data_IF_865200428772
#
_entry.id   IF_865200428772
#
_cell.length_a   1.000
_cell.length_b   1.000
_cell.length_c   1.000
_cell.angle_alpha   90.00
_cell.angle_beta   90.00
_cell.angle_gamma   90.00
#
_symmetry.space_group_name_H-M   'P 1'
#
loop_
_entity.id
_entity.type
_entity.pdbx_description
1 polymer ?
#
# COMPACT_ATOMS: atom_id res chain seq x y z
N UNK A 1 8.40 2.17 46.88
CA UNK A 1 7.62 1.69 48.22
C UNK A 1 6.15 2.62 47.55
N UNK A 2 4.98 1.83 47.39
CA UNK A 2 3.91 2.10 47.25
C UNK A 2 3.58 3.48 48.08
N UNK A 3 2.82 4.42 47.84
CA UNK A 3 2.47 5.77 48.57
C UNK A 3 0.90 5.94 48.39
N UNK A 4 0.73 5.23 48.93
CA UNK A 4 -0.66 5.02 49.57
C UNK A 4 -2.40 6.21 50.12
N UNK A 5 -0.68 6.99 49.96
CA UNK A 5 -1.62 8.55 50.12
C UNK A 5 -2.02 9.53 48.87
N UNK A 6 -2.16 8.51 47.91
CA UNK A 6 -2.47 9.03 46.32
C UNK A 6 -3.91 8.76 46.00
N UNK A 7 -4.65 9.86 46.09
CA UNK A 7 -6.03 9.22 46.04
C UNK A 7 -6.37 8.74 44.32
N UNK A 8 -7.27 8.15 44.22
CA UNK A 8 -8.14 7.45 42.68
C UNK A 8 -8.49 8.58 42.31
N UNK A 9 -8.24 9.26 40.92
CA UNK A 9 -8.64 10.45 40.53
C UNK A 9 -9.67 9.84 39.44
N UNK A 10 -9.40 8.89 38.47
CA UNK A 10 -9.70 8.52 37.34
C UNK A 10 -9.55 7.49 36.05
N UNK A 11 -9.64 6.96 35.68
CA UNK A 11 -9.18 5.87 34.73
C UNK A 11 -8.26 6.50 33.75
N UNK A 12 -7.28 5.83 32.79
CA UNK A 12 -6.52 6.75 31.78
C UNK A 12 -7.61 6.62 31.02
N UNK A 13 -7.35 7.77 30.07
CA UNK A 13 -8.29 8.24 28.54
C UNK A 13 -8.21 7.14 27.88
N UNK A 14 -7.38 6.38 27.31
CA UNK A 14 -7.26 5.33 26.22
C UNK A 14 -8.24 4.05 26.74
N UNK A 15 -8.18 3.57 28.14
CA UNK A 15 -9.41 2.80 28.30
C UNK A 15 -10.51 3.16 28.43
N UNK A 16 -10.93 4.75 28.55
CA UNK A 16 -11.97 5.02 28.45
C UNK A 16 -12.50 5.03 27.00
N UNK A 17 -11.77 5.42 26.15
CA UNK A 17 -12.15 4.94 24.63
C UNK A 17 -12.24 4.03 24.21
N UNK A 18 -11.36 3.18 24.58
CA UNK A 18 -11.99 1.61 24.79
C UNK A 18 -13.31 0.91 25.06
N UNK A 19 -13.44 1.53 26.49
CA UNK A 19 -14.84 1.34 26.73
C UNK A 19 -15.99 1.48 26.03
N UNK A 20 -15.97 2.88 25.37
CA UNK A 20 -17.04 3.91 24.61
C UNK A 20 -16.96 3.01 23.09
N UNK A 21 -15.83 2.73 22.62
CA UNK A 21 -15.92 2.25 21.47
C UNK A 21 -16.23 0.68 21.42
N UNK A 22 -15.92 -0.20 22.66
CA UNK A 22 -16.47 -1.40 22.80
C UNK A 22 -18.03 -1.38 23.10
N UNK A 23 -18.73 -0.69 23.79
CA UNK A 23 -20.03 0.03 24.11
C UNK A 23 -20.81 0.00 22.66
N UNK A 24 -20.67 1.10 22.07
CA UNK A 24 -21.00 1.26 21.17
C UNK A 24 -20.87 -0.14 19.94
N UNK A 25 -19.99 -0.98 19.82
CA UNK A 25 -20.15 -2.07 18.48
C UNK A 25 -21.21 -2.95 18.97
N UNK A 26 -20.81 -3.37 20.25
CA UNK A 26 -21.93 -4.34 20.66
C UNK A 26 -23.44 -3.69 21.07
N UNK A 27 -23.58 -2.37 21.03
CA UNK A 27 -24.94 -1.85 21.21
C UNK A 27 -25.63 -2.34 22.38
N UNK A 28 -25.04 -2.38 23.39
CA UNK A 28 -25.01 -3.05 24.58
C UNK A 28 -24.85 -2.05 25.62
N UNK A 29 -25.39 -2.01 27.09
CA UNK A 29 -25.47 -1.77 27.69
C UNK A 29 -24.88 -2.85 29.17
N UNK A 30 -23.72 -2.78 29.66
CA UNK A 30 -23.15 -4.09 30.96
C UNK A 30 -23.75 -4.49 31.91
N UNK A 31 -24.81 -5.43 32.10
CA UNK A 31 -25.42 -5.33 33.41
C UNK A 31 -24.24 -5.19 34.76
N UNK A 32 -22.81 -5.59 34.52
CA UNK A 32 -21.93 -4.67 35.43
C UNK A 32 -20.91 -3.78 34.41
N UNK A 33 -20.77 -2.48 35.32
CA UNK A 33 -20.03 -1.33 34.50
C UNK A 33 -18.61 -1.84 33.71
N UNK A 34 -17.86 -1.91 32.94
CA UNK A 34 -16.15 -1.99 32.83
C UNK A 34 -15.74 -1.49 33.90
N UNK A 35 -14.79 -2.25 34.77
CA UNK A 35 -14.46 -1.97 36.13
C UNK A 35 -13.08 -1.60 35.97
N UNK A 36 -13.05 -0.47 35.62
CA UNK A 36 -11.54 0.06 35.99
C UNK A 36 -10.99 0.33 37.23
N UNK A 37 -11.60 0.00 38.47
CA UNK A 37 -11.53 -0.14 40.23
C UNK A 37 -12.27 -0.76 40.72
N UNK A 38 -12.21 -1.74 41.51
CA UNK A 38 -12.84 -2.44 42.82
C UNK A 38 -11.52 -2.26 43.93
N UNK A 39 -10.91 -1.18 44.10
CA UNK A 39 -10.45 -0.50 45.16
C UNK A 39 -9.59 -1.14 46.32
N UNK A 40 -9.20 -2.25 45.76
CA UNK A 40 -7.81 -3.22 46.01
C UNK A 40 -6.48 -2.32 46.50
N UNK A 41 -6.33 -1.56 47.16
CA UNK A 41 -5.39 -0.44 47.53
C UNK A 41 -4.37 -1.83 48.36
N UNK A 42 -2.94 -2.16 47.40
CA UNK A 42 -2.49 -3.44 47.72
C UNK A 42 -1.12 -2.41 47.44
N UNK A 43 -0.42 -2.84 49.45
CA UNK A 43 1.14 -2.33 49.56
C UNK A 43 1.69 -3.55 48.36
N UNK A 44 1.57 -4.43 48.20
CA UNK A 44 2.56 -5.37 47.49
C UNK A 44 1.98 -5.83 46.27
N UNK A 45 1.18 -5.40 45.76
CA UNK A 45 0.59 -5.77 44.14
C UNK A 45 0.81 -5.01 43.16
N UNK A 46 1.34 -5.86 42.39
CA UNK A 46 2.34 -4.64 40.92
C UNK A 46 1.29 -5.13 40.01
N UNK A 47 0.31 -4.32 39.51
CA UNK A 47 -0.78 -4.34 38.43
C UNK A 47 -1.55 -3.16 38.22
N UNK A 48 -2.28 -2.97 37.13
CA UNK A 48 -2.60 -1.85 36.45
C UNK A 48 -3.61 -1.40 37.06
N UNK A 49 -4.39 -2.11 37.43
CA UNK A 49 -5.62 -1.94 38.68
C UNK A 49 -5.07 -0.58 39.92
N UNK A 50 -4.03 -0.34 39.35
CA UNK A 50 -3.48 0.36 40.37
C UNK A 50 -3.15 2.11 40.31
N UNK A 51 -4.02 2.36 41.18
CA UNK A 51 -3.65 4.24 40.66
C UNK A 51 -1.54 4.60 40.62
N UNK A 52 -1.73 5.62 39.62
CA UNK A 52 -0.38 6.08 39.39
C UNK A 52 -0.29 6.94 40.46
N UNK A 53 1.47 8.12 40.41
CA UNK A 53 1.64 8.97 40.96
C UNK A 53 0.35 10.40 40.85
N UNK A 54 0.02 10.34 39.78
CA UNK A 54 -1.61 11.27 39.60
C UNK A 54 -2.75 11.02 39.39
N UNK A 55 -3.37 9.65 40.34
CA UNK A 55 -3.94 8.24 40.84
C UNK A 55 -4.98 8.39 39.54
N UNK A 56 -4.34 7.97 38.30
CA UNK A 56 -4.66 7.25 37.25
C UNK A 56 -4.66 6.06 36.97
N UNK A 57 -5.56 5.52 36.63
CA UNK A 57 -5.34 3.79 36.65
C UNK A 57 -5.19 3.30 35.32
N UNK A 58 -4.69 2.14 34.59
CA UNK A 58 -4.22 1.90 33.64
C UNK A 58 -4.20 0.43 33.21
N UNK A 59 -5.75 -0.05 33.93
CA UNK A 59 -6.01 -1.14 33.58
C UNK A 59 -7.59 -1.16 33.76
N UNK A 60 -8.29 -2.27 32.66
CA UNK A 60 -9.56 -2.33 32.62
C UNK A 60 -10.18 -3.14 32.33
N UNK A 61 -11.25 -4.00 33.02
CA UNK A 61 -12.20 -5.43 33.38
C UNK A 61 -13.72 -5.38 32.42
N UNK A 62 -12.94 -6.16 31.21
CA UNK A 62 -14.59 -5.70 30.68
C UNK A 62 -15.46 -7.34 30.68
N UNK A 63 -16.32 -7.65 31.40
CA UNK A 63 -16.94 -8.21 31.60
C UNK A 63 -17.81 -9.23 30.71
N UNK A 64 -17.23 -10.29 30.39
CA UNK A 64 -18.22 -11.46 29.54
C UNK A 64 -18.63 -12.56 30.34
N UNK A 65 -20.12 -12.19 30.33
CA UNK A 65 -21.07 -13.79 30.50
C UNK A 65 -22.11 -13.58 29.55
N UNK A 66 -23.05 -14.56 29.85
CA UNK A 66 -24.62 -14.34 29.19
C UNK A 66 -25.81 -13.74 30.11
N UNK A 67 -25.42 -13.23 31.28
CA UNK A 67 -25.96 -12.47 32.10
C UNK A 67 -26.43 -11.01 32.21
N UNK A 68 -26.13 -10.69 30.64
CA UNK A 68 -26.36 -8.93 30.67
C UNK A 68 -25.03 -8.61 30.19
N UNK A 69 -23.89 -9.37 30.38
CA UNK A 69 -22.36 -8.64 29.64
C UNK A 69 -22.34 -9.05 28.19
N UNK A 70 -21.07 -8.71 27.67
CA UNK A 70 -20.57 -9.48 26.43
C UNK A 70 -20.65 -10.73 26.56
N UNK A 71 -21.34 -11.43 25.35
CA UNK A 71 -21.34 -13.14 25.17
C UNK A 71 -20.42 -13.24 25.21
N UNK A 72 -19.78 -14.60 26.14
CA UNK A 72 -18.27 -14.95 25.81
C UNK A 72 -18.10 -15.48 24.77
N UNK A 73 -19.04 -15.38 23.89
CA UNK A 73 -17.90 -16.24 21.97
C UNK A 73 -17.47 -14.79 21.79
N UNK A 74 -18.78 -13.28 21.77
CA UNK A 74 -17.83 -12.41 21.22
C UNK A 74 -16.38 -11.69 22.69
N UNK A 75 -16.56 -12.01 23.48
CA UNK A 75 -15.67 -11.74 24.40
C UNK A 75 -14.04 -12.37 23.92
N UNK A 76 -14.37 -13.54 23.26
CA UNK A 76 -13.48 -14.34 22.53
C UNK A 76 -12.56 -13.58 21.46
N UNK A 77 -13.48 -12.95 20.15
CA UNK A 77 -13.87 -12.62 19.22
C UNK A 77 -12.87 -10.72 19.61
N UNK A 78 -13.42 -9.96 20.84
CA UNK A 78 -12.81 -8.94 21.01
C UNK A 78 -11.38 -9.20 21.63
N UNK A 79 -10.82 -10.30 22.30
CA UNK A 79 -10.03 -10.33 23.17
C UNK A 79 -8.81 -10.78 21.76
N UNK A 80 -9.42 -10.91 20.56
CA UNK A 80 -8.26 -11.54 19.81
C UNK A 80 -8.31 -10.22 18.70
N UNK A 81 -9.08 -9.60 19.05
CA UNK A 81 -9.13 -8.17 17.73
C UNK A 81 -7.84 -7.33 19.02
N UNK A 82 -7.91 -7.14 20.09
CA UNK A 82 -6.95 -6.83 21.21
C UNK A 82 -5.73 -6.92 21.23
N UNK A 83 -5.64 -8.37 21.05
CA UNK A 83 -4.31 -9.26 20.65
C UNK A 83 -3.84 -8.16 19.19
N UNK A 84 -4.20 -8.42 18.42
CA UNK A 84 -3.74 -7.75 17.06
C UNK A 84 -3.60 -6.82 17.06
N UNK A 85 -4.54 -5.42 17.64
CA UNK A 85 -4.20 -4.17 17.64
C UNK A 85 -2.58 -3.92 18.53
N UNK A 86 -2.61 -4.92 19.66
CA UNK A 86 -1.32 -4.67 20.44
C UNK A 86 -0.23 -5.18 19.67
N UNK A 87 -0.10 -5.91 19.14
CA UNK A 87 1.24 -6.73 17.82
C UNK A 87 1.21 -5.74 16.98
N UNK A 88 0.14 -4.80 16.29
CA UNK A 88 0.26 -3.60 15.21
C UNK A 88 0.39 -2.25 15.65
N UNK A 89 0.47 -1.66 17.23
CA UNK A 89 0.66 -0.50 17.73
C UNK A 89 1.47 -0.75 18.96
N UNK A 90 1.22 -1.52 20.01
CA UNK A 90 2.17 -1.50 21.48
C UNK A 90 1.95 -0.77 22.37
N UNK A 91 0.08 0.08 21.77
CA UNK A 91 -0.08 0.97 22.92
C UNK A 91 -1.14 0.36 24.37
N UNK A 92 -0.55 -0.66 24.28
CA UNK A 92 -0.87 -1.50 25.68
C UNK A 92 0.09 -2.31 25.87
N UNK A 93 0.25 -3.07 27.18
CA UNK A 93 1.17 -4.15 27.67
C UNK A 93 0.59 -5.05 27.79
N UNK A 94 -0.55 -5.79 27.91
CA UNK A 94 -0.86 -7.29 27.65
C UNK A 94 -2.38 -7.06 27.71
N UNK A 95 -2.79 -8.32 27.53
CA UNK A 95 -4.22 -8.69 28.07
C UNK A 95 -4.62 -10.07 28.37
N UNK A 96 -5.62 -10.14 29.39
CA UNK A 96 -5.85 -11.60 29.67
C UNK A 96 -7.60 -12.15 29.72
N UNK A 97 -7.64 -13.04 29.50
CA UNK A 97 -9.33 -13.61 28.90
C UNK A 97 -8.72 -14.79 29.02
N UNK A 98 -9.93 -15.65 29.25
CA UNK A 98 -10.75 -16.99 29.07
C UNK A 98 -10.95 -17.39 27.62
N UNK A 99 -10.13 -17.71 26.83
CA UNK A 99 -9.74 -18.06 25.71
C UNK A 99 -10.59 -19.33 25.13
N UNK A 100 -10.82 -19.88 26.33
CA UNK A 100 -11.88 -21.30 25.82
C UNK A 100 -12.12 -21.62 24.60
N UNK A 101 -11.31 -22.67 23.95
CA UNK A 101 -12.41 -22.73 23.04
C UNK A 101 -12.06 -24.77 23.16
N UNK A 102 -11.01 -25.06 23.65
CA UNK A 102 -9.79 -26.36 23.64
C UNK A 102 -10.63 -27.52 24.90
N UNK A 103 -11.16 -28.40 24.43
CA UNK A 103 -11.64 -29.55 25.79
C UNK A 103 -10.10 -29.49 26.19
N UNK A 104 -9.84 -29.50 27.65
CA UNK A 104 -8.93 -30.00 29.06
C UNK A 104 -8.27 -28.36 29.15
N UNK A 105 -8.42 -27.48 28.77
CA UNK A 105 -7.57 -26.39 29.26
C UNK A 105 -8.16 -25.27 30.20
N UNK A 106 -7.16 -25.86 31.06
CA UNK A 106 -7.67 -25.35 32.69
C UNK A 106 -7.65 -24.15 33.55
N UNK A 107 -6.93 -22.75 32.28
CA UNK A 107 -6.17 -21.86 33.14
C UNK A 107 -6.31 -20.39 31.76
N UNK A 108 -7.15 -19.24 32.20
CA UNK A 108 -6.89 -18.55 31.13
C UNK A 108 -5.59 -17.81 30.58
N UNK A 109 -5.31 -17.16 29.11
CA UNK A 109 -4.64 -17.12 28.23
C UNK A 109 -4.21 -15.48 28.58
N UNK A 110 -2.80 -15.45 28.83
CA UNK A 110 -2.06 -13.94 28.87
C UNK A 110 -1.42 -13.67 27.24
N UNK A 111 -1.67 -12.39 26.53
CA UNK A 111 -0.77 -11.83 25.57
C UNK A 111 -0.15 -10.53 25.68
N UNK A 112 1.11 -10.17 25.15
CA UNK A 112 1.88 -8.91 25.35
C UNK A 112 2.70 -9.04 24.81
N UNK A 113 3.48 -7.97 25.14
CA UNK A 113 4.66 -7.37 24.11
C UNK A 113 5.89 -8.57 24.48
N UNK A 114 5.79 -9.23 25.78
CA UNK A 114 6.60 -10.10 26.25
C UNK A 114 6.75 -11.30 25.48
N UNK A 115 5.39 -12.20 25.23
CA UNK A 115 5.39 -12.95 24.42
C UNK A 115 4.94 -12.76 22.91
N UNK A 116 5.46 -11.63 22.37
CA UNK A 116 5.42 -11.59 21.09
C UNK A 116 4.14 -11.52 20.43
N UNK A 117 2.71 -11.37 21.31
CA UNK A 117 1.59 -11.07 21.46
C UNK A 117 0.89 -12.65 20.95
N UNK A 118 2.23 -13.78 21.35
CA UNK A 118 1.43 -14.95 21.74
C UNK A 118 0.24 -15.48 22.79
N UNK A 119 -0.34 -16.45 22.63
CA UNK A 119 -1.47 -16.56 23.84
C UNK A 119 0.15 -17.71 24.54
N UNK A 120 -0.29 -17.56 25.89
CA UNK A 120 0.63 -18.13 26.76
C UNK A 120 -0.37 -18.44 28.09
N UNK A 121 -0.42 -19.71 28.35
CA UNK A 121 -0.70 -19.76 29.76
C UNK A 121 -0.58 -18.83 30.70
N UNK A 122 -2.26 -17.78 31.43
CA UNK A 122 -1.85 -17.26 32.62
C UNK A 122 -1.41 -18.39 34.21
N UNK A 123 -0.74 -17.89 34.24
CA UNK A 123 0.07 -18.74 35.91
C UNK A 123 -0.19 -18.10 36.65
N UNK A 124 -0.87 -16.46 36.80
CA UNK A 124 -0.72 -15.36 38.58
C UNK A 124 -2.20 -16.04 39.12
N UNK A 125 -2.37 -15.12 40.12
CA UNK A 125 -3.04 -15.63 41.15
C UNK A 125 -4.69 -15.42 41.03
N UNK A 126 -4.74 -14.18 39.86
CA UNK A 126 -6.30 -13.77 40.02
C UNK A 126 -6.38 -14.30 38.46
N UNK A 127 -7.34 -15.21 37.91
CA UNK A 127 -7.65 -16.21 36.70
C UNK A 127 -7.79 -15.23 35.68
N UNK A 128 -9.01 -14.40 35.98
CA UNK A 128 -9.71 -13.58 34.91
C UNK A 128 -10.16 -15.04 34.04
N UNK A 129 -11.27 -15.06 34.83
CA UNK A 129 -12.00 -16.16 33.94
C UNK A 129 -13.26 -16.00 33.58
N UNK A 130 -13.56 -14.74 33.89
CA UNK A 130 -15.17 -13.77 33.74
C UNK A 130 -15.16 -13.12 32.70
N UNK A 131 -14.06 -11.93 32.74
CA UNK A 131 -13.83 -10.88 32.10
C UNK A 131 -12.41 -10.76 31.14
N UNK A 132 -12.60 -9.59 30.09
CA UNK A 132 -10.98 -9.65 29.27
C UNK A 132 -10.12 -8.32 30.41
N UNK A 133 -8.99 -8.95 30.90
CA UNK A 133 -8.43 -7.82 31.46
C UNK A 133 -7.48 -7.45 30.52
N UNK A 134 -7.27 -6.11 30.18
CA UNK A 134 -6.30 -5.32 29.54
C UNK A 134 -5.82 -4.43 30.82
N UNK A 135 -4.46 -4.16 30.70
CA UNK A 135 -3.83 -3.34 30.73
C UNK A 135 -2.77 -2.54 30.17
N UNK A 136 -2.69 -1.25 30.17
CA UNK A 136 -1.57 -0.27 29.48
C UNK A 136 -0.26 -0.51 30.41
N UNK A 137 -0.29 -0.33 31.38
CA UNK A 137 1.42 -0.27 32.66
C UNK A 137 0.32 -0.73 33.76
N UNK A 138 1.76 -1.98 34.49
CA UNK A 138 1.52 -2.08 35.65
C UNK A 138 2.48 -1.35 36.40
N UNK A 139 2.01 -1.23 38.06
CA UNK A 139 2.70 -0.50 39.06
C UNK A 139 2.28 -0.55 40.29
N UNK A 140 3.16 0.14 41.03
CA UNK A 140 2.88 0.12 42.41
C UNK A 140 1.92 1.11 42.87
N UNK A 141 1.02 1.15 43.50
CA UNK A 141 0.08 2.38 43.98
C UNK A 141 1.35 3.24 44.22
N UNK A 142 0.60 4.81 43.62
CA UNK A 142 1.43 6.00 43.25
C UNK A 142 2.87 5.96 43.13
N UNK A 143 2.97 4.83 42.33
CA UNK A 143 4.43 5.24 41.85
C UNK A 143 4.33 5.96 40.18
N UNK A 144 5.28 6.64 39.29
CA UNK A 144 5.25 7.16 38.68
C UNK A 144 5.28 6.30 37.07
N UNK A 145 4.68 6.63 35.85
CA UNK A 145 4.39 6.42 34.82
C UNK A 145 5.58 7.01 34.27
N UNK A 146 6.49 5.62 33.53
CA UNK A 146 7.62 6.23 33.10
C UNK A 146 7.76 5.99 31.28
N UNK A 147 6.64 5.97 31.26
CA UNK A 147 5.93 6.42 29.69
C UNK A 147 5.20 7.24 28.97
N UNK A 148 5.43 7.35 27.75
CA UNK A 148 5.18 8.93 27.22
C UNK A 148 3.26 8.36 27.26
N UNK A 149 2.80 9.68 27.56
CA UNK A 149 1.18 9.98 27.79
C UNK A 149 0.21 9.74 26.92
N UNK A 150 0.97 10.09 25.52
CA UNK A 150 0.34 9.48 24.01
C UNK A 150 0.72 8.11 23.69
N UNK A 151 1.42 7.05 24.09
CA UNK A 151 1.18 5.85 24.29
C UNK A 151 0.20 5.35 25.16
N UNK A 152 0.45 5.71 26.41
CA UNK A 152 -0.96 5.19 27.45
C UNK A 152 -1.86 5.53 27.90
N UNK A 153 -1.64 6.88 27.88
CA UNK A 153 -3.27 7.81 28.22
C UNK A 153 -3.88 8.75 27.28
N UNK A 154 -3.65 7.83 26.00
CA UNK A 154 -4.35 8.86 24.55
C UNK A 154 -5.38 8.77 24.91
N UNK A 155 -6.27 9.50 23.42
CA UNK A 155 -7.84 9.38 23.23
C UNK A 155 -7.33 9.16 21.72
N UNK A 156 -6.61 8.25 21.30
CA UNK A 156 -7.23 8.17 19.79
C UNK A 156 -7.91 6.64 19.82
N UNK A 157 -8.15 6.64 18.39
CA UNK A 157 -9.37 5.33 18.61
C UNK A 157 -8.65 4.54 18.72
N UNK A 158 -9.54 3.08 19.35
CA UNK A 158 -8.96 1.80 19.19
C UNK A 158 -9.10 1.41 17.69
N UNK A 159 -9.95 1.52 17.39
CA UNK A 159 -10.51 1.26 15.96
C UNK A 159 -11.80 -0.16 16.08
N UNK A 160 -12.33 -0.41 17.49
CA UNK A 160 -13.10 -1.10 17.87
C UNK A 160 -14.40 -1.05 16.90
N UNK A 161 -14.76 0.39 17.62
CA UNK A 161 -16.41 0.71 16.59
C UNK A 161 -16.77 0.76 15.17
N UNK A 162 -15.70 0.58 14.08
CA UNK A 162 -15.38 0.30 12.81
C UNK A 162 -15.67 -1.18 12.31
N UNK A 163 -15.22 -2.10 13.48
CA UNK A 163 -15.25 -3.28 13.09
C UNK A 163 -16.46 -3.93 12.89
N UNK A 164 -17.25 -4.47 11.70
CA UNK A 164 -19.07 -5.29 11.46
C UNK A 164 -18.26 -6.20 11.21
N UNK A 165 -17.59 -7.31 11.76
CA UNK A 165 -18.01 -8.63 12.13
C UNK A 165 -19.30 -9.01 12.66
N UNK A 166 -19.98 -9.35 12.13
CA UNK A 166 -21.53 -9.77 13.05
C UNK A 166 -21.45 -11.34 12.56
N UNK A 167 -20.58 -12.02 13.44
CA UNK A 167 -20.92 -13.68 13.51
C UNK A 167 -20.17 -14.88 12.71
N UNK A 168 -19.45 -15.07 13.03
CA UNK A 168 -18.40 -16.19 12.21
C UNK A 168 -17.15 -16.03 11.93
N UNK A 169 -16.42 -16.33 12.01
CA UNK A 169 -14.59 -16.35 12.21
C UNK A 169 -14.12 -14.95 12.00
N UNK A 170 -13.32 -14.52 12.93
CA UNK A 170 -12.63 -13.86 13.24
C UNK A 170 -11.76 -13.01 12.28
N UNK A 171 -12.07 -12.63 11.33
CA UNK A 171 -11.25 -12.20 9.99
C UNK A 171 -9.96 -11.37 10.65
N UNK A 172 -9.06 -12.06 11.10
CA UNK A 172 -7.74 -10.62 11.54
C UNK A 172 -8.04 -9.63 10.93
N UNK A 173 -7.81 -8.28 11.11
CA UNK A 173 -7.33 -7.25 10.59
C UNK A 173 -6.43 -7.65 9.29
N UNK A 174 -6.91 -7.99 7.86
CA UNK A 174 -6.32 -8.01 6.92
C UNK A 174 -4.91 -7.72 7.25
N UNK A 175 -3.82 -8.15 7.50
CA UNK A 175 -2.53 -7.68 7.24
C UNK A 175 -2.12 -7.45 5.84
N UNK A 176 -2.60 -6.36 5.47
CA UNK A 176 -2.45 -6.50 4.28
C UNK A 176 -0.73 -5.59 4.37
N UNK A 177 0.03 -6.64 3.97
CA UNK A 177 1.50 -6.05 4.02
C UNK A 177 1.75 -5.05 3.32
N UNK A 178 2.75 -3.95 3.85
CA UNK A 178 3.08 -2.75 3.08
C UNK A 178 2.95 -2.92 2.08
N UNK A 179 3.04 -4.15 1.08
CA UNK A 179 3.06 -3.79 -0.59
C UNK A 179 1.30 -3.42 -0.77
N UNK A 180 0.25 -4.04 0.42
CA UNK A 180 -0.82 -4.16 0.07
C UNK A 180 -1.96 -2.69 0.19
N UNK A 181 -0.73 -2.04 1.45
CA UNK A 181 -1.68 -0.80 1.68
C UNK A 181 -0.77 0.19 1.04
N UNK A 182 0.25 0.62 0.59
CA UNK A 182 1.01 0.93 -0.01
C UNK A 182 0.08 1.57 -1.23
N UNK A 183 -0.29 2.77 -1.47
CA UNK A 183 -0.49 3.57 -2.53
C UNK A 183 0.56 3.75 -3.45
N UNK A 184 0.23 3.69 -5.18
CA UNK A 184 1.71 4.17 -6.02
C UNK A 184 2.49 4.60 -5.27
N UNK A 185 2.08 6.12 -4.81
CA UNK A 185 2.53 7.20 -4.00
C UNK A 185 3.67 6.75 -2.71
N UNK A 186 3.00 5.65 -2.30
CA UNK A 186 3.84 5.26 -0.61
C UNK A 186 5.31 4.12 -1.52
N UNK A 187 4.66 3.34 -2.21
CA UNK A 187 5.98 2.50 -2.88
C UNK A 187 6.95 3.26 -3.97
N UNK A 188 6.10 4.58 -4.18
CA UNK A 188 7.12 5.59 -5.24
C UNK A 188 7.96 5.71 -4.34
N UNK A 189 7.85 6.66 -3.22
CA UNK A 189 8.58 7.10 -2.32
C UNK A 189 9.22 6.31 -1.33
N UNK A 190 8.86 5.19 -1.13
CA UNK A 190 9.83 4.37 -0.53
C UNK A 190 11.03 4.14 -1.48
N UNK A 191 11.10 3.14 -2.51
CA UNK A 191 12.09 3.43 -3.66
C UNK A 191 12.84 4.68 -3.64
N UNK A 192 12.37 5.89 -3.59
CA UNK A 192 12.89 6.74 -4.03
C UNK A 192 13.93 7.11 -2.81
N UNK A 193 13.31 6.97 -1.45
CA UNK A 193 14.29 7.12 -0.24
C UNK A 193 15.09 6.03 0.32
N UNK A 194 14.40 4.30 -0.53
CA UNK A 194 15.96 3.29 -0.60
C UNK A 194 16.82 4.00 -1.46
N UNK A 195 16.53 4.39 -2.57
CA UNK A 195 17.33 4.43 -3.63
C UNK A 195 18.47 5.50 -3.73
N UNK A 196 18.38 6.52 -2.71
CA UNK A 196 19.01 7.99 -2.36
C UNK A 196 19.80 7.40 -0.72
N UNK A 197 19.15 6.30 0.01
CA UNK A 197 19.90 6.07 0.73
C UNK A 197 21.50 5.21 0.37
N UNK A 198 21.00 4.37 -0.65
CA UNK A 198 22.04 3.36 -0.69
C UNK A 198 23.40 3.59 -1.99
N UNK A 199 22.08 4.50 -2.98
CA UNK A 199 23.17 4.70 -4.03
C UNK A 199 23.91 5.90 -3.81
N UNK A 200 22.76 6.94 -3.32
CA UNK A 200 23.26 8.41 -3.68
C UNK A 200 22.50 8.91 -4.26
N UNK A 201 23.27 10.47 -4.29
CA UNK A 201 22.90 11.17 -5.78
C UNK A 201 23.77 10.80 -6.77
N UNK A 202 23.73 10.88 -8.08
CA UNK A 202 24.22 10.43 -9.28
C UNK A 202 24.85 11.79 -9.94
N UNK A 203 26.14 12.27 -9.45
CA UNK A 203 26.93 13.51 -10.29
C UNK A 203 26.78 13.49 -11.79
N UNK A 204 26.10 14.61 -12.50
CA UNK A 204 26.26 15.01 -13.70
C UNK A 204 27.32 16.42 -13.59
N UNK A 205 27.33 16.32 -15.10
CA UNK A 205 27.76 17.39 -15.63
C UNK A 205 26.49 19.09 -15.38
N UNK A 206 25.53 18.61 -14.80
CA UNK A 206 24.37 19.73 -14.43
C UNK A 206 24.25 19.84 -12.89
N UNK A 207 25.02 18.89 -12.57
CA UNK A 207 24.70 18.74 -11.07
C UNK A 207 24.11 17.50 -10.79
N UNK A 208 23.82 17.15 -9.11
CA UNK A 208 23.33 15.94 -8.81
C UNK A 208 22.36 15.82 -8.90
N UNK A 209 21.81 14.58 -9.48
CA UNK A 209 20.27 13.76 -9.89
C UNK A 209 20.22 12.43 -9.44
N UNK A 210 18.73 12.25 -8.93
CA UNK A 210 18.13 10.92 -8.13
C UNK A 210 18.63 9.88 -9.82
N UNK A 211 18.40 8.30 -9.17
CA UNK A 211 18.54 7.52 -10.04
C UNK A 211 17.13 7.69 -10.79
N UNK A 212 15.85 8.10 -10.96
CA UNK A 212 14.49 8.42 -11.42
C UNK A 212 14.61 9.22 -12.24
N UNK A 213 15.47 10.33 -11.53
CA UNK A 213 15.42 11.61 -12.37
C UNK A 213 16.23 11.32 -14.13
N UNK A 214 17.58 10.97 -13.14
CA UNK A 214 18.46 9.98 -14.70
C UNK A 214 17.91 9.22 -15.56
N UNK A 215 17.10 8.20 -15.19
CA UNK A 215 16.35 7.16 -15.91
C UNK A 215 15.55 7.84 -16.68
N UNK A 216 14.13 8.86 -16.03
CA UNK A 216 13.61 9.64 -17.02
C UNK A 216 14.31 10.46 -18.10
N UNK A 217 15.63 11.58 -17.28
CA UNK A 217 16.37 12.31 -19.24
C UNK A 217 16.73 11.31 -19.75
N UNK A 218 16.82 10.12 -19.59
CA UNK A 218 17.82 8.77 -20.73
C UNK A 218 16.72 8.23 -21.04
N UNK A 219 15.62 8.23 -20.73
CA UNK A 219 14.21 7.56 -21.34
C UNK A 219 13.73 9.29 -22.62
N UNK A 220 13.82 10.13 -21.96
CA UNK A 220 13.07 11.46 -22.99
C UNK A 220 14.63 11.73 -24.07
N UNK A 221 15.76 11.65 -23.44
CA UNK A 221 16.83 11.34 -24.66
C UNK A 221 16.54 10.46 -25.83
N UNK A 222 16.06 9.27 -25.94
CA UNK A 222 16.16 7.94 -26.41
C UNK A 222 14.35 8.18 -27.37
N UNK A 223 13.50 8.69 -26.72
CA UNK A 223 12.39 9.20 -27.42
C UNK A 223 13.11 10.72 -28.04
N UNK A 224 13.55 11.60 -27.83
CA UNK A 224 14.35 12.26 -28.28
C UNK A 224 15.18 12.13 -29.68
N UNK A 225 16.32 10.93 -29.34
CA UNK A 225 16.98 10.50 -30.33
C UNK A 225 16.10 9.80 -31.48
N UNK A 226 14.95 8.93 -31.04
CA UNK A 226 14.15 8.32 -32.14
C UNK A 226 13.69 9.32 -32.70
N UNK A 227 12.83 10.36 -32.02
CA UNK A 227 12.31 11.43 -32.59
C UNK A 227 13.08 12.68 -33.65
N UNK A 228 14.48 12.48 -33.23
CA UNK A 228 15.65 13.52 -33.93
C UNK A 228 16.87 12.59 -34.60
N UNK A 229 16.49 11.31 -35.48
CA UNK A 229 16.84 10.98 -36.23
C UNK A 229 16.76 12.35 -37.11
N UNK A 230 18.38 13.39 -37.07
CA UNK A 230 18.04 14.37 -37.81
C UNK A 230 17.47 14.77 -39.19
N UNK A 231 16.25 15.43 -39.45
CA UNK A 231 15.10 15.69 -40.61
C UNK A 231 16.23 15.85 -41.56
N UNK A 232 15.86 14.84 -42.61
CA UNK A 232 15.88 14.91 -43.54
C UNK A 232 15.62 16.05 -44.61
N UNK A 233 16.33 16.69 -45.61
CA UNK A 233 16.06 18.09 -46.44
C UNK A 233 15.05 17.67 -47.12
N UNK A 234 14.26 17.71 -48.08
CA UNK A 234 13.57 17.40 -49.46
C UNK A 234 13.09 18.42 -49.32
N UNK A 235 13.43 18.64 -51.00
CA UNK A 235 13.12 19.89 -51.15
C UNK A 235 13.11 21.73 -50.72
N UNK A 236 14.27 21.62 -49.71
CA UNK A 236 14.68 22.74 -49.07
C UNK A 236 14.30 22.71 -48.07
N UNK A 237 13.29 21.88 -47.55
CA UNK A 237 12.45 21.85 -45.91
C UNK A 237 12.70 20.74 -45.10
N UNK A 238 12.91 20.77 -44.04
CA UNK A 238 13.25 19.54 -42.87
C UNK A 238 11.95 18.76 -42.87
N UNK A 239 11.93 17.06 -43.27
CA UNK A 239 11.26 16.14 -42.32
C UNK A 239 11.48 15.42 -41.85
N UNK A 240 10.49 14.98 -41.00
CA UNK A 240 11.26 13.57 -40.13
C UNK A 240 11.02 12.74 -41.06
N UNK A 241 12.03 11.88 -40.47
CA UNK A 241 12.19 10.46 -41.21
C UNK A 241 11.10 9.57 -41.34
N UNK A 242 10.02 9.55 -40.07
CA UNK A 242 8.78 9.04 -39.99
C UNK A 242 7.80 9.54 -41.12
N UNK A 243 7.66 10.82 -41.42
CA UNK A 243 7.17 11.54 -42.11
C UNK A 243 7.39 11.62 -43.85
N UNK A 244 8.78 11.29 -44.01
CA UNK A 244 9.29 10.60 -45.24
C UNK A 244 8.86 9.45 -45.76
N UNK A 245 9.04 8.40 -44.68
CA UNK A 245 8.53 7.47 -44.61
C UNK A 245 7.26 7.03 -44.81
N UNK A 246 5.94 7.81 -44.13
CA UNK A 246 4.10 7.43 -44.15
C UNK A 246 4.49 8.61 -45.68
N UNK A 247 5.23 9.43 -46.29
CA UNK A 247 4.67 10.16 -47.23
C UNK A 247 5.30 9.01 -48.84
N UNK A 248 5.85 8.52 -48.37
CA UNK A 248 6.52 6.79 -49.32
C UNK A 248 5.90 6.26 -49.81
N UNK A 249 5.02 5.98 -48.42
CA UNK A 249 4.00 4.56 -48.55
C UNK A 249 2.86 5.16 -49.39
N UNK A 250 2.52 6.84 -48.79
CA UNK A 250 1.21 6.80 -49.36
C UNK A 250 1.29 7.44 -51.07
N UNK A 251 2.77 7.39 -51.41
CA UNK A 251 2.64 8.23 -52.59
C UNK A 251 2.57 6.55 -53.59
N UNK A 252 3.24 5.86 -53.04
CA UNK A 252 3.50 4.07 -53.62
C UNK A 252 1.92 3.80 -53.88
N UNK A 253 0.98 3.75 -52.65
CA UNK A 253 -0.32 3.67 -52.94
C UNK A 253 -0.81 4.16 -54.57
N UNK A 254 -0.66 5.67 -54.00
CA UNK A 254 -1.76 6.79 -55.09
C UNK A 254 -0.94 5.70 -57.12
N UNK A 255 0.46 5.76 -56.91
CA UNK A 255 1.04 5.41 -58.27
C UNK A 255 0.57 3.79 -58.20
N UNK A 256 0.31 2.79 -57.66
CA UNK A 256 -0.09 1.49 -57.82
C UNK A 256 -1.81 1.52 -58.22
N UNK A 257 -2.21 2.87 -57.60
CA UNK A 257 -3.63 3.34 -58.13
C UNK A 257 -4.04 3.60 -59.74
N UNK A 258 -2.74 4.71 -59.77
CA UNK A 258 -2.98 4.90 -61.51
C UNK A 258 -2.67 3.65 -62.47
N UNK A 259 -1.43 2.94 -62.07
CA UNK A 259 -1.11 1.62 -62.79
C UNK A 259 -1.99 1.15 -63.05
N UNK A 260 -3.29 0.64 -62.09
CA UNK A 260 -4.10 -0.02 -62.12
C UNK A 260 -5.58 0.34 -63.19
N UNK A 261 -5.43 1.88 -62.54
CA UNK A 261 -6.12 2.28 -63.68
C UNK A 261 -5.89 3.11 -65.07
N UNK A 262 -4.40 2.69 -65.51
CA UNK A 262 -4.26 2.77 -66.76
C UNK A 262 -3.95 1.25 -67.89
N UNK A 263 -3.80 0.48 -66.60
CA UNK A 263 -3.86 -1.18 -67.20
C UNK A 263 -5.59 -1.43 -67.51
N UNK A 264 -6.42 -1.13 -66.43
CA UNK A 264 -8.18 -1.13 -66.86
C UNK A 264 -8.14 -0.49 -68.22
N UNK A 265 -7.70 0.93 -68.29
CA UNK A 265 -8.28 1.98 -69.55
C UNK A 265 -7.06 1.35 -71.00
N UNK A 266 -5.99 0.66 -70.60
CA UNK A 266 -5.42 0.41 -71.60
C UNK A 266 -6.38 -1.32 -72.41
N UNK A 267 -6.84 -2.18 -71.21
CA UNK A 267 -7.82 -3.20 -71.45
C UNK A 267 -8.92 -3.05 -72.44
N UNK A 268 -9.44 -1.55 -71.97
CA UNK A 268 -10.80 -1.44 -72.54
C UNK A 268 -10.52 -1.06 -73.41
N UNK A 269 -9.70 0.11 -74.14
CA UNK A 269 -9.40 0.34 -75.41
C UNK A 269 -8.85 -0.28 -76.19
N UNK A 270 -8.25 -1.78 -75.90
CA UNK A 270 -7.31 -2.77 -76.67
C UNK A 270 -8.13 -4.30 -76.88
N UNK A 271 -9.79 -3.67 -76.39
CA UNK A 271 -10.74 -4.82 -76.74
C UNK A 271 -10.97 -5.16 -78.16
N UNK A 272 -10.37 -6.38 -78.38
CA UNK A 272 -10.59 -6.99 -80.38
C UNK A 272 -9.42 -7.07 -80.96
N UNK A 273 -8.35 -6.52 -80.13
CA UNK A 273 -6.88 -6.76 -80.46
C UNK A 273 -6.14 -7.68 -79.61
N UNK A 274 -5.25 -8.79 -80.61
CA UNK A 274 -4.35 -9.49 -80.10
C UNK A 274 -3.05 -8.91 -79.86
N UNK A 275 -3.24 -8.32 -78.50
CA UNK A 275 -1.97 -8.10 -77.95
C UNK A 275 -1.50 -8.65 -76.98
N UNK A 276 -0.35 -8.69 -76.98
CA UNK A 276 0.53 -9.62 -76.01
C UNK A 276 0.56 -8.86 -74.46
N UNK A 277 -0.46 -8.64 -73.74
CA UNK A 277 -0.44 -7.59 -72.52
C UNK A 277 1.03 -7.98 -71.57
N UNK A 278 1.55 -9.49 -71.27
CA UNK A 278 2.85 -9.44 -70.49
C UNK A 278 4.37 -8.93 -71.54
N UNK A 279 4.03 -8.75 -72.50
CA UNK A 279 5.34 -8.16 -73.58
C UNK A 279 5.42 -6.80 -73.04
N UNK A 280 3.98 -6.01 -73.17
CA UNK A 280 4.19 -4.19 -72.54
C UNK A 280 4.49 -4.44 -71.42
N UNK A 281 3.79 -5.25 -70.24
CA UNK A 281 3.93 -5.31 -68.54
C UNK A 281 5.73 -4.90 -68.67
N UNK A 282 5.97 -6.20 -69.45
CA UNK A 282 7.62 -6.14 -69.02
C UNK A 282 8.73 -4.99 -69.81
N UNK A 283 8.28 -4.41 -71.17
CA UNK A 283 9.08 -3.26 -71.32
C UNK A 283 8.96 -2.25 -70.83
N UNK A 284 7.27 -1.68 -69.63
CA UNK A 284 7.42 -0.69 -69.04
C UNK A 284 8.13 -0.58 -67.87
N UNK A 285 8.49 -1.88 -67.29
CA UNK A 285 8.95 -2.56 -66.26
C UNK A 285 10.51 -2.29 -66.68
N UNK A 286 11.24 -2.49 -67.75
CA UNK A 286 12.44 -2.06 -68.22
C UNK A 286 12.28 -0.30 -68.13
N UNK A 287 11.91 0.17 -68.85
CA UNK A 287 11.90 1.23 -69.25
C UNK A 287 11.88 2.37 -67.19
N UNK A 288 10.79 1.85 -66.75
CA UNK A 288 11.36 2.27 -65.31
C UNK A 288 12.40 2.42 -64.70
N UNK A 289 12.85 0.67 -64.81
CA UNK A 289 14.36 0.54 -64.19
C UNK A 289 15.46 1.35 -64.80
N UNK A 290 15.72 1.30 -66.12
CA UNK A 290 16.00 2.49 -66.40
C UNK A 290 16.25 3.94 -66.09
N UNK A 291 15.34 4.11 -66.31
CA UNK A 291 15.21 5.83 -65.70
C UNK A 291 15.37 5.92 -64.04
N UNK A 292 14.94 4.96 -63.30
CA UNK A 292 15.73 4.79 -61.73
C UNK A 292 17.47 4.93 -61.93
N UNK A 293 17.93 4.19 -62.73
CA UNK A 293 19.70 4.33 -63.10
C UNK A 293 19.94 5.58 -63.27
N UNK A 294 19.23 6.59 -63.86
CA UNK A 294 19.59 7.89 -65.00
C UNK A 294 19.44 9.13 -63.52
N UNK A 295 18.52 8.96 -62.53
CA UNK A 295 17.63 10.10 -61.74
C UNK A 295 18.00 10.15 -60.38
N UNK A 296 18.27 8.68 -60.06
CA UNK A 296 18.63 8.68 -58.39
C UNK A 296 20.15 9.51 -57.93
N UNK A 297 20.10 10.98 -57.82
CA UNK A 297 21.68 11.61 -57.36
C UNK A 297 21.69 11.39 -55.58
N UNK A 298 22.09 10.91 -55.44
CA UNK A 298 22.08 10.06 -54.14
C UNK A 298 23.26 10.89 -52.80
N UNK A 299 23.60 12.10 -53.37
CA UNK A 299 24.27 13.06 -52.67
C UNK A 299 23.34 13.46 -51.30
N UNK A 300 23.25 12.30 -50.59
CA UNK A 300 22.92 12.35 -48.94
C UNK A 300 24.19 13.27 -48.57
N UNK A 301 24.52 14.35 -48.16
CA UNK A 301 24.96 15.48 -47.27
C UNK A 301 24.77 15.32 -45.82
N UNK A 302 24.47 14.84 -44.62
CA UNK A 302 24.36 14.17 -43.51
C UNK A 302 25.32 15.97 -43.02
N UNK A 303 24.44 16.80 -42.70
CA UNK A 303 24.67 17.93 -41.82
C UNK A 303 24.55 17.95 -40.08
N UNK A 304 25.36 17.65 -40.22
CA UNK A 304 25.53 17.13 -38.43
C UNK A 304 26.73 17.93 -38.03
N UNK A 305 26.35 19.33 -37.13
CA UNK A 305 27.47 20.09 -36.36
C UNK A 305 27.52 19.51 -35.03
N UNK A 306 28.63 18.71 -34.73
CA UNK A 306 28.99 18.41 -33.79
C UNK A 306 29.09 19.40 -32.73
N UNK A 307 28.12 19.65 -31.51
CA UNK A 307 28.23 20.25 -30.26
C UNK A 307 27.80 19.81 -29.18
#
# INVERSE_FOLDING_TARGET
MPNMAIAYHRPNRSLVTLRDEVYKRYDYTPARASEFVTGYMSPTNFTGHNADSNGIVHAIDIFTDDNGNLPEAEGRELAEQLRAIGRATGRFSYLIHDMNPTPGQTTPLIAGAFSNWEWQPYTGESPHSDHIHVSTVDLYWGDPVNFPADVYDSTESWGIAGITNAGGAVRPIETKDWFDMATAKDLDAAVDKGLAKYLGPISTASGDVSVRQMIADGTRAAQTARDNTGPITRGGRPVSLRQEIADTKTGNIALQGQIAGLLAAFKAATTGQNIDLSAVQAAAKAGAEEALKSGVDVNVTVGGTDA
#
